data_IF_162635165843
#
_entry.id   IF_162635165843
#
_cell.length_a   1.000
_cell.length_b   1.000
_cell.length_c   1.000
_cell.angle_alpha   90.00
_cell.angle_beta   90.00
_cell.angle_gamma   90.00
#
_symmetry.space_group_name_H-M   'P 1'
#
loop_
_entity.id
_entity.type
_entity.pdbx_description
1 polymer ?
#
# COMPACT_ATOMS: atom_id res chain seq x y z
N UNK A 1 7.32 -3.30 -2.47
CA UNK A 1 6.29 -3.23 -1.19
C UNK A 1 6.81 -1.95 -0.51
N UNK A 2 6.01 -1.56 0.13
CA UNK A 2 6.56 0.49 0.62
C UNK A 2 7.24 0.17 1.91
N UNK A 3 7.21 -1.00 2.73
CA UNK A 3 7.76 -0.97 3.40
C UNK A 3 9.67 -1.32 3.49
N UNK A 4 9.93 -1.97 2.13
CA UNK A 4 11.11 -1.91 1.54
C UNK A 4 11.67 -0.42 1.51
N UNK A 5 10.99 0.08 0.57
CA UNK A 5 11.67 1.48 -0.09
C UNK A 5 11.47 2.46 0.92
N UNK A 6 10.97 2.66 2.21
CA UNK A 6 11.10 3.30 3.70
C UNK A 6 12.10 2.39 4.37
N UNK A 7 12.38 1.55 4.72
CA UNK A 7 13.67 1.12 5.16
C UNK A 7 14.76 1.32 4.52
N UNK A 8 14.58 1.50 3.44
CA UNK A 8 16.07 1.80 2.03
C UNK A 8 16.01 3.23 2.49
N UNK A 9 15.11 4.06 2.50
CA UNK A 9 14.90 5.31 2.52
C UNK A 9 15.78 5.82 3.46
N UNK A 10 15.72 5.22 5.20
CA UNK A 10 16.08 5.72 5.76
C UNK A 10 17.59 5.26 6.07
N UNK A 11 17.91 4.27 5.59
CA UNK A 11 19.57 3.42 5.08
C UNK A 11 19.73 2.81 6.48
N UNK A 12 18.28 2.11 6.90
CA UNK A 12 18.25 0.69 7.63
C UNK A 12 18.23 -0.50 6.81
N UNK A 13 19.84 -1.01 7.46
CA UNK A 13 19.73 -2.54 6.92
C UNK A 13 18.75 -3.49 7.46
N UNK A 14 18.39 -4.71 6.58
CA UNK A 14 17.42 -5.61 6.66
C UNK A 14 17.42 -6.72 6.15
N UNK A 15 17.23 -7.76 6.63
CA UNK A 15 16.79 -9.36 5.79
C UNK A 15 15.45 -9.00 4.65
N UNK A 16 15.78 -9.27 3.98
CA UNK A 16 15.36 -9.28 2.43
C UNK A 16 14.45 -10.95 2.69
N UNK A 17 14.25 -11.36 3.50
CA UNK A 17 13.64 -12.63 3.67
C UNK A 17 12.40 -12.85 2.30
N UNK A 18 12.61 -13.79 1.06
CA UNK A 18 11.78 -13.96 0.30
C UNK A 18 11.24 -15.43 0.02
N UNK A 19 10.27 -15.88 -0.29
CA UNK A 19 10.25 -17.71 -0.30
C UNK A 19 9.36 -17.75 -1.61
N UNK A 20 9.58 -18.99 -2.13
CA UNK A 20 8.97 -19.23 -2.80
C UNK A 20 7.58 -19.69 -2.77
N UNK A 21 6.85 -20.03 -3.68
CA UNK A 21 5.33 -19.87 -3.53
C UNK A 21 4.88 -21.47 -2.88
N UNK A 22 5.85 -22.55 -3.36
CA UNK A 22 5.51 -23.88 -2.41
C UNK A 22 5.78 -24.07 -1.37
N UNK A 23 7.11 -23.55 -1.01
CA UNK A 23 7.29 -23.10 0.69
C UNK A 23 5.82 -22.41 1.74
N UNK A 24 4.95 -21.98 1.09
CA UNK A 24 4.17 -21.37 1.88
C UNK A 24 2.90 -21.63 3.18
N UNK A 25 2.60 -22.95 2.55
CA UNK A 25 1.99 -23.97 3.22
C UNK A 25 2.66 -23.78 4.95
N UNK A 26 3.81 -24.02 4.61
CA UNK A 26 4.92 -24.07 5.52
C UNK A 26 5.01 -22.98 6.14
N UNK A 27 5.48 -21.79 5.59
CA UNK A 27 5.42 -20.60 6.53
C UNK A 27 4.36 -19.89 7.26
N UNK A 28 3.00 -20.34 6.24
CA UNK A 28 1.93 -19.60 6.57
C UNK A 28 1.36 -19.80 8.31
N UNK A 29 1.29 -20.53 8.86
CA UNK A 29 1.52 -21.27 10.19
C UNK A 29 2.12 -20.35 11.29
N UNK A 30 3.14 -19.87 10.53
CA UNK A 30 4.13 -19.54 11.44
C UNK A 30 3.27 -17.77 11.82
N UNK A 31 2.74 -17.34 10.92
CA UNK A 31 2.60 -15.62 10.33
C UNK A 31 1.53 -15.39 11.61
N UNK A 32 1.38 -14.64 12.00
CA UNK A 32 0.52 -13.99 12.99
C UNK A 32 -0.99 -14.35 12.67
N UNK A 33 -1.66 -13.36 11.49
CA UNK A 33 -2.53 -13.86 10.55
C UNK A 33 -2.65 -14.75 9.46
N UNK A 34 -1.83 -15.70 9.22
CA UNK A 34 -1.58 -16.99 8.46
C UNK A 34 -1.30 -15.69 7.01
N UNK A 35 -1.05 -14.07 6.89
CA UNK A 35 -0.97 -13.35 5.79
C UNK A 35 0.68 -12.53 5.86
N UNK A 36 1.22 -12.33 4.78
CA UNK A 36 2.09 -11.50 4.74
C UNK A 36 1.82 -10.25 3.94
N UNK A 37 2.68 -8.99 4.16
CA UNK A 37 4.06 -9.02 5.11
C UNK A 37 4.13 -9.07 6.25
N UNK A 38 4.46 -9.37 7.01
CA UNK A 38 5.26 -9.10 7.92
C UNK A 38 6.88 -8.63 8.44
N UNK A 39 6.76 -7.45 9.41
CA UNK A 39 8.40 -6.70 9.55
C UNK A 39 8.95 -7.49 11.48
N UNK A 40 9.70 -7.61 11.30
CA UNK A 40 10.54 -8.02 12.89
C UNK A 40 11.37 -7.20 13.17
N UNK A 41 11.50 -6.49 14.11
CA UNK A 41 12.09 -5.25 15.05
C UNK A 41 12.27 -5.79 16.10
N UNK A 42 13.70 -5.57 16.41
CA UNK A 42 14.07 -6.63 18.01
C UNK A 42 13.31 -7.63 18.84
N UNK A 43 12.86 -8.66 17.87
CA UNK A 43 12.09 -9.93 17.90
C UNK A 43 10.52 -9.66 18.39
N UNK A 44 10.10 -8.61 17.79
CA UNK A 44 8.57 -7.50 17.88
C UNK A 44 8.26 -8.48 16.74
N UNK A 45 7.40 -9.36 16.00
CA UNK A 45 6.52 -9.25 14.60
C UNK A 45 5.46 -8.49 14.93
N UNK A 46 5.73 -7.39 13.76
CA UNK A 46 4.25 -6.74 12.99
C UNK A 46 3.95 -6.75 11.93
N UNK A 47 2.63 -6.74 11.88
CA UNK A 47 2.24 -7.21 10.56
C UNK A 47 1.18 -5.87 10.13
N UNK A 48 0.25 -5.81 8.65
CA UNK A 48 -0.52 -4.71 8.10
C UNK A 48 0.90 -4.36 6.98
N UNK A 49 0.65 -4.17 6.27
CA UNK A 49 1.72 -3.26 5.16
C UNK A 49 1.50 -1.73 5.40
N UNK A 50 0.06 -1.44 5.55
CA UNK A 50 0.01 0.42 5.34
C UNK A 50 0.51 0.68 6.81
N UNK A 51 -0.28 0.28 8.22
CA UNK A 51 0.11 0.13 9.20
C UNK A 51 1.55 0.18 9.83
N UNK A 52 2.88 -0.95 9.08
CA UNK A 52 3.94 -0.76 9.25
C UNK A 52 4.60 0.50 8.33
N UNK A 53 4.45 0.79 7.45
CA UNK A 53 4.76 1.71 6.29
C UNK A 53 4.47 3.24 7.18
N UNK A 54 3.38 3.31 7.34
CA UNK A 54 3.24 4.46 8.47
C UNK A 54 3.94 5.00 9.82
N UNK A 55 3.96 3.35 10.17
CA UNK A 55 5.26 3.34 12.13
C UNK A 55 6.56 4.21 11.20
N UNK A 56 7.12 3.95 10.10
CA UNK A 56 8.23 3.86 9.44
C UNK A 56 8.46 5.20 8.57
N UNK A 57 7.10 5.69 8.40
CA UNK A 57 6.90 7.20 7.69
C UNK A 57 7.34 7.74 8.88
N UNK A 58 6.80 8.06 9.50
CA UNK A 58 7.04 9.17 11.38
C UNK A 58 8.48 8.78 11.37
N UNK A 59 9.73 7.52 11.27
CA UNK A 59 10.69 8.23 11.52
C UNK A 59 11.67 8.10 10.47
N UNK A 60 11.00 8.58 9.40
CA UNK A 60 11.31 8.88 7.90
C UNK A 60 11.20 10.90 8.17
N UNK A 61 10.23 11.26 8.87
CA UNK A 61 10.13 12.36 8.22
C UNK A 61 8.69 12.56 7.51
N UNK A 62 8.43 11.58 7.01
CA UNK A 62 7.32 11.45 6.07
C UNK A 62 5.69 11.59 6.59
N UNK A 63 5.54 11.78 7.52
CA UNK A 63 4.38 11.49 8.25
C UNK A 63 3.24 12.67 7.99
N UNK A 64 3.61 13.58 7.60
CA UNK A 64 3.15 15.41 7.73
C UNK A 64 3.13 15.89 9.04
N UNK A 65 3.31 17.22 9.21
CA UNK A 65 4.28 17.71 10.30
C UNK A 65 3.05 18.40 11.53
N UNK A 66 1.63 17.97 10.96
CA UNK A 66 0.79 17.70 12.36
C UNK A 66 -0.72 16.60 11.92
N UNK A 67 -1.29 16.52 12.77
CA UNK A 67 -2.38 15.68 13.16
C UNK A 67 -3.40 15.64 11.66
N UNK A 68 -3.48 17.02 11.01
CA UNK A 68 -4.12 17.18 9.79
C UNK A 68 -3.59 16.83 8.39
N UNK A 69 -2.25 17.14 8.09
CA UNK A 69 -1.21 16.75 7.00
C UNK A 69 -1.19 15.36 7.34
N UNK A 70 -0.82 14.53 8.61
CA UNK A 70 -1.03 13.07 8.89
C UNK A 70 -2.46 12.65 8.03
N UNK A 71 -3.78 13.23 8.87
CA UNK A 71 -4.94 12.69 8.10
C UNK A 71 -4.96 12.75 6.52
N UNK A 72 -4.49 14.04 5.86
CA UNK A 72 -4.72 14.06 4.52
C UNK A 72 -3.32 12.72 3.69
N UNK A 73 -2.44 12.77 4.55
CA UNK A 73 -1.85 11.35 3.84
C UNK A 73 -1.92 10.07 4.06
N UNK A 74 -2.87 9.87 5.03
CA UNK A 74 -4.05 8.56 5.13
C UNK A 74 -5.12 8.59 4.15
N UNK A 75 -5.54 9.42 3.71
CA UNK A 75 -6.77 10.14 3.09
C UNK A 75 -6.20 9.10 1.66
N UNK A 76 -5.35 10.10 0.94
CA UNK A 76 -4.61 9.90 -0.01
C UNK A 76 -4.42 7.94 -0.12
N UNK A 77 -3.51 7.79 0.51
CA UNK A 77 -3.18 6.18 0.96
C UNK A 77 -4.54 5.06 0.79
N UNK A 78 -5.77 5.36 1.81
CA UNK A 78 -7.30 4.42 1.79
C UNK A 78 -7.63 4.56 -0.25
N UNK A 79 -7.48 5.74 -0.62
CA UNK A 79 -7.90 5.84 -1.71
C UNK A 79 -7.26 5.42 -2.97
N UNK A 80 -5.91 4.66 -2.94
CA UNK A 80 -5.10 4.26 -3.62
C UNK A 80 -5.19 2.55 -3.38
N UNK A 81 -5.20 2.53 -1.98
CA UNK A 81 -5.90 1.25 -1.41
C UNK A 81 -7.46 0.62 -2.05
N UNK A 82 -8.52 1.48 -2.71
CA UNK A 82 -9.78 1.11 -2.99
C UNK A 82 -9.49 0.77 -3.89
N UNK A 83 -8.78 1.61 -5.42
CA UNK A 83 -8.46 0.76 -6.31
C UNK A 83 -7.89 0.01 -6.55
N UNK A 84 -6.62 -0.55 -5.45
CA UNK A 84 -5.68 -1.43 -5.41
C UNK A 84 -6.79 -2.50 -5.20
N UNK A 85 -8.38 -2.43 -4.30
CA UNK A 85 -9.32 -3.15 -4.00
C UNK A 85 -10.23 -3.72 -5.21
N UNK A 86 -10.38 -2.81 -5.72
CA UNK A 86 -11.05 -3.11 -7.23
C UNK A 86 -10.76 -3.91 -8.17
N UNK A 87 -9.16 -3.65 -8.38
CA UNK A 87 -8.51 -4.18 -9.41
C UNK A 87 -7.59 -5.84 -8.81
N UNK A 88 -7.91 -5.90 -7.69
CA UNK A 88 -7.66 -6.92 -7.00
C UNK A 88 -8.99 -8.06 -7.11
N UNK A 89 -9.94 -7.30 -7.13
CA UNK A 89 -11.26 -7.60 -7.09
C UNK A 89 -11.70 -8.61 -8.81
N UNK A 90 -11.00 -7.85 -9.50
CA UNK A 90 -11.21 -8.14 -11.34
C UNK A 90 -10.02 -9.49 -10.97
N UNK A 91 -8.81 -9.35 -10.66
CA UNK A 91 -7.46 -10.53 -10.79
C UNK A 91 -7.26 -11.30 -10.57
N UNK A 92 -8.05 -11.53 -9.33
CA UNK A 92 -8.01 -12.80 -8.35
C UNK A 92 -9.54 -13.36 -8.47
N UNK A 93 -10.21 -13.34 -9.12
CA UNK A 93 -11.69 -13.66 -9.45
C UNK A 93 -11.43 -15.07 -10.03
N UNK A 94 -11.98 -15.86 -10.11
CA UNK A 94 -11.54 -17.25 -10.36
C UNK A 94 -12.60 -17.84 -11.08
N UNK A 95 -13.86 -17.18 -11.09
CA UNK A 95 -15.01 -17.28 -12.07
C UNK A 95 -15.04 -16.16 -13.43
N UNK A 96 -15.19 -16.53 -14.44
CA UNK A 96 -14.49 -16.45 -16.08
C UNK A 96 -15.92 -15.18 -16.38
N UNK A 97 -17.42 -15.13 -15.88
CA UNK A 97 -18.62 -15.12 -16.16
C UNK A 97 -18.42 -13.74 -15.64
N UNK A 98 -17.81 -13.77 -13.65
CA UNK A 98 -18.20 -12.98 -12.95
C UNK A 98 -17.05 -12.07 -13.02
N UNK A 99 -15.48 -12.29 -13.72
CA UNK A 99 -14.70 -11.08 -14.04
C UNK A 99 -14.88 -10.72 -15.34
N UNK A 100 -15.20 -11.66 -16.33
CA UNK A 100 -15.65 -10.87 -17.63
C UNK A 100 -17.01 -9.62 -17.92
N UNK A 101 -18.21 -9.69 -16.86
CA UNK A 101 -18.82 -9.00 -16.22
C UNK A 101 -18.10 -7.23 -15.20
N UNK A 102 -16.90 -7.97 -14.75
CA UNK A 102 -16.45 -6.06 -13.58
C UNK A 102 -15.50 -5.81 -14.76
N UNK A 103 -15.24 -6.31 -16.18
CA UNK A 103 -14.35 -6.20 -16.66
C UNK A 103 -14.09 -4.47 -17.22
N UNK A 104 -15.61 -4.41 -17.92
CA UNK A 104 -15.69 -2.82 -18.65
C UNK A 104 -16.28 -1.99 -17.70
N UNK A 105 -17.04 -2.31 -16.26
CA UNK A 105 -17.22 -1.27 -15.72
C UNK A 105 -15.47 -0.74 -14.79
N UNK A 106 -14.64 -1.99 -14.75
CA UNK A 106 -13.11 -1.53 -13.97
C UNK A 106 -12.63 -0.14 -14.94
N UNK A 107 -12.64 -0.88 -16.04
CA UNK A 107 -11.56 -0.39 -17.45
C UNK A 107 -12.29 1.27 -17.44
N UNK A 108 -13.62 0.81 -17.59
CA UNK A 108 -14.24 2.36 -18.49
C UNK A 108 -14.75 3.39 -17.35
N UNK A 109 -14.66 3.03 -16.17
CA UNK A 109 -15.59 3.81 -15.20
C UNK A 109 -14.39 3.77 -14.10
N UNK A 110 -14.23 2.41 -13.37
CA UNK A 110 -13.48 2.70 -12.19
C UNK A 110 -11.92 2.93 -12.28
N UNK A 111 -11.25 2.48 -13.10
CA UNK A 111 -9.85 3.10 -13.50
C UNK A 111 -9.81 4.48 -13.57
N UNK A 112 -10.59 4.92 -14.86
CA UNK A 112 -10.22 6.42 -15.49
C UNK A 112 -10.95 7.60 -14.22
N UNK A 113 -11.81 6.90 -13.42
CA UNK A 113 -12.65 7.97 -11.76
C UNK A 113 -11.08 8.22 -11.02
N UNK A 114 -10.83 7.21 -11.09
CA UNK A 114 -9.53 7.03 -9.52
C UNK A 114 -7.90 7.74 -10.04
N UNK A 115 -8.05 7.56 -11.62
CA UNK A 115 -6.38 8.33 -12.31
C UNK A 115 -6.74 9.75 -12.64
N UNK A 116 -8.11 10.39 -12.97
CA UNK A 116 -8.22 11.50 -12.72
C UNK A 116 -8.40 12.42 -11.50
N UNK A 117 -9.13 11.48 -10.79
CA UNK A 117 -8.45 12.02 -9.35
C UNK A 117 -7.70 12.25 -8.93
N UNK A 118 -6.44 11.39 -8.61
CA UNK A 118 -5.30 11.34 -8.34
C UNK A 118 -4.46 12.50 -9.55
N UNK A 119 -4.46 12.26 -10.56
CA UNK A 119 -4.04 13.69 -11.35
C UNK A 119 -4.34 14.72 -10.97
N UNK A 120 -5.54 15.13 -10.73
CA UNK A 120 -6.30 16.55 -10.20
C UNK A 120 -5.14 16.92 -8.94
N UNK A 121 -5.51 15.55 -7.70
CA UNK A 121 -4.97 15.72 -6.18
C UNK A 121 -3.65 16.36 -6.40
N UNK A 122 -2.42 15.29 -7.29
CA UNK A 122 -1.37 15.72 -7.50
C UNK A 122 -0.88 17.44 -8.46
N UNK A 123 -1.66 17.55 -9.33
CA UNK A 123 -1.34 18.79 -10.13
C UNK A 123 -1.51 19.83 -8.78
N UNK A 124 -2.92 19.80 -8.62
CA UNK A 124 -2.83 20.95 -7.21
C UNK A 124 -2.04 21.19 -6.14
N UNK A 125 -1.33 19.80 -5.92
CA UNK A 125 -0.61 19.37 -4.80
C UNK A 125 1.17 19.92 -5.89
N UNK A 126 1.12 20.14 -6.46
CA UNK A 126 2.66 20.25 -7.11
C UNK A 126 4.05 19.42 -7.69
N UNK A 127 2.80 18.19 -8.06
CA UNK A 127 3.46 17.41 -7.93
C UNK A 127 3.50 16.22 -6.64
N UNK A 128 2.72 16.58 -5.69
CA UNK A 128 2.51 15.48 -4.93
C UNK A 128 1.23 15.08 -4.28
N UNK A 129 0.88 14.01 -3.24
CA UNK A 129 -0.32 14.17 -2.95
C UNK A 129 -0.76 14.64 -1.95
N UNK A 130 0.25 15.13 -0.90
CA UNK A 130 -0.42 16.37 0.02
C UNK A 130 0.64 17.34 0.00
N UNK A 131 0.24 18.25 0.00
CA UNK A 131 0.58 20.26 0.77
C UNK A 131 1.90 20.19 -0.07
N UNK A 132 1.98 19.96 -1.30
CA UNK A 132 3.37 20.33 -2.45
C UNK A 132 4.17 19.64 -1.85
N UNK A 133 4.56 18.69 -0.67
CA UNK A 133 5.32 17.64 0.11
C UNK A 133 5.56 16.70 -0.64
N UNK A 134 6.97 15.99 -0.64
CA UNK A 134 7.06 14.32 -0.40
C UNK A 134 6.82 13.94 0.70
N UNK A 135 6.15 12.80 0.52
CA UNK A 135 4.91 12.19 2.08
C UNK A 135 5.01 10.66 1.41
N UNK A 136 4.78 9.55 2.77
CA UNK A 136 4.74 8.05 2.38
C UNK A 136 3.53 8.19 1.67
N UNK A 137 2.75 8.31 1.15
CA UNK A 137 1.30 8.25 0.22
C UNK A 137 2.28 8.34 -1.36
#
# INVERSE_FOLDING_TARGET
APIRFLLSYLNIDFEDYRFERDQWPTIKPTMPFGKVPVLEIDGKVLNQSTAITRYLSKKAGLAGSDDWESLLIDIAVDNIHDLRQALASYSYDDNEESKAAKYGPLVNETIPFYMDKFESIVGENNGYFVNGKFSWA
#
